data_IF_839706269282
#
_entry.id   IF_839706269282
#
_cell.length_a   1.000
_cell.length_b   1.000
_cell.length_c   1.000
_cell.angle_alpha   90.00
_cell.angle_beta   90.00
_cell.angle_gamma   90.00
#
_symmetry.space_group_name_H-M   'P 1'
#
loop_
_entity.id
_entity.type
_entity.pdbx_description
1 polymer ?
#
# COMPACT_ATOMS: atom_id res chain seq x y z
N UNK A 1 12.34 -1.30 -26.98
CA UNK A 1 12.24 -1.70 -25.89
C UNK A 1 10.83 -0.80 -25.62
N UNK A 2 10.32 -1.85 -24.71
CA UNK A 2 9.39 -0.77 -23.97
C UNK A 2 9.03 -0.07 -22.42
N UNK A 3 8.97 1.09 -22.50
CA UNK A 3 9.29 1.91 -20.90
C UNK A 3 9.33 1.09 -20.23
N UNK A 4 8.88 0.29 -19.55
CA UNK A 4 9.19 -0.57 -18.63
C UNK A 4 10.18 -2.09 -18.87
N UNK A 5 10.85 -1.89 -20.15
CA UNK A 5 11.86 -3.07 -20.39
C UNK A 5 11.12 -4.00 -20.75
N UNK A 6 9.76 -4.81 -21.02
CA UNK A 6 8.92 -5.44 -21.16
C UNK A 6 8.18 -5.48 -22.28
N UNK A 7 7.81 -6.57 -23.41
CA UNK A 7 6.96 -6.84 -24.60
C UNK A 7 5.49 -7.42 -23.77
N UNK A 8 4.69 -6.91 -23.95
CA UNK A 8 2.91 -7.68 -24.58
C UNK A 8 2.84 -7.81 -26.12
N UNK A 9 2.22 -8.76 -26.47
CA UNK A 9 1.51 -9.06 -27.38
C UNK A 9 0.29 -8.39 -27.39
N UNK A 10 0.18 -7.36 -28.13
CA UNK A 10 -1.16 -5.96 -27.83
C UNK A 10 -2.63 -6.96 -28.78
N UNK A 11 -2.09 -8.20 -29.44
CA UNK A 11 -3.06 -8.57 -30.28
C UNK A 11 -4.25 -9.27 -29.60
N UNK A 12 -3.46 -9.53 -28.17
CA UNK A 12 -4.55 -10.47 -27.66
C UNK A 12 -5.49 -9.69 -26.62
N UNK A 13 -5.01 -8.44 -26.46
CA UNK A 13 -6.14 -7.53 -25.65
C UNK A 13 -7.63 -6.92 -26.38
N UNK A 14 -8.68 -6.94 -25.98
CA UNK A 14 -9.68 -5.97 -26.89
C UNK A 14 -9.82 -4.43 -26.41
N UNK A 15 -10.01 -3.76 -26.83
CA UNK A 15 -9.85 -2.29 -27.40
C UNK A 15 -10.00 -1.69 -25.91
N UNK A 16 -10.97 -2.39 -24.82
CA UNK A 16 -11.50 -1.68 -23.51
C UNK A 16 -11.14 -2.31 -22.72
N UNK A 17 -9.93 -3.41 -22.81
CA UNK A 17 -9.59 -4.31 -22.10
C UNK A 17 -8.27 -3.84 -21.20
N UNK A 18 -8.44 -3.22 -20.40
CA UNK A 18 -7.50 -1.91 -19.54
C UNK A 18 -6.73 -3.54 -18.35
N UNK A 19 -8.00 -4.23 -17.74
CA UNK A 19 -7.25 -5.25 -16.86
C UNK A 19 -6.30 -5.69 -17.26
N UNK A 20 -7.24 -6.94 -18.57
CA UNK A 20 -6.32 -8.19 -18.83
C UNK A 20 -4.64 -6.98 -19.40
N UNK A 21 -4.87 -6.23 -20.07
CA UNK A 21 -3.23 -6.03 -20.49
C UNK A 21 -2.56 -5.14 -19.18
N UNK A 22 -3.30 -5.01 -18.09
CA UNK A 22 -2.77 -4.52 -16.81
C UNK A 22 -2.11 -5.91 -15.75
N UNK A 23 -2.95 -6.65 -16.05
CA UNK A 23 -2.41 -8.34 -15.60
C UNK A 23 -1.38 -8.56 -16.09
N UNK A 24 -1.15 -8.45 -17.83
CA UNK A 24 -0.32 -9.25 -18.44
C UNK A 24 0.93 -8.46 -18.06
N UNK A 25 1.31 -7.29 -18.02
CA UNK A 25 1.69 -5.73 -17.35
C UNK A 25 2.62 -6.56 -16.42
N UNK A 26 1.84 -6.87 -15.30
CA UNK A 26 2.30 -6.57 -14.03
C UNK A 26 3.13 -8.18 -14.05
N UNK A 27 2.82 -9.27 -14.39
CA UNK A 27 3.06 -10.40 -14.32
C UNK A 27 4.54 -10.24 -15.60
N UNK A 28 4.56 -9.83 -16.44
CA UNK A 28 6.05 -9.37 -17.36
C UNK A 28 6.85 -8.88 -16.36
N UNK A 29 6.99 -7.46 -15.79
CA UNK A 29 7.28 -7.18 -14.88
C UNK A 29 8.12 -7.80 -13.24
N UNK A 30 6.87 -8.66 -13.05
CA UNK A 30 7.13 -9.82 -11.77
C UNK A 30 7.86 -10.72 -12.53
N UNK A 31 8.28 -11.40 -13.18
CA UNK A 31 9.22 -12.36 -14.20
C UNK A 31 10.16 -11.98 -13.97
N UNK A 32 10.71 -10.35 -14.32
CA UNK A 32 11.84 -9.65 -14.29
C UNK A 32 12.51 -9.59 -13.04
N UNK A 33 12.27 -10.03 -12.12
CA UNK A 33 12.79 -9.73 -10.87
C UNK A 33 13.01 -8.66 -10.11
N UNK A 34 11.56 -7.27 -10.84
CA UNK A 34 12.26 -6.22 -10.36
C UNK A 34 11.64 -5.91 -9.11
N UNK A 35 11.49 -4.93 -8.18
CA UNK A 35 11.00 -4.50 -7.32
C UNK A 35 9.28 -4.34 -7.48
N UNK A 36 8.37 -4.12 -6.28
CA UNK A 36 7.55 -3.34 -6.88
C UNK A 36 7.31 -1.88 -6.95
N UNK A 37 7.60 -1.29 -7.75
CA UNK A 37 7.69 0.11 -8.99
C UNK A 37 6.83 0.74 -8.85
N UNK A 38 5.82 -0.14 -8.69
CA UNK A 38 4.35 0.55 -9.61
C UNK A 38 3.71 0.90 -8.47
N UNK A 39 3.91 0.15 -7.35
CA UNK A 39 3.26 0.09 -6.23
C UNK A 39 3.27 1.64 -5.42
N UNK A 40 4.81 2.01 -5.39
CA UNK A 40 5.58 2.96 -4.86
C UNK A 40 5.28 4.01 -5.65
N UNK A 41 5.31 3.99 -6.79
CA UNK A 41 4.43 5.40 -7.48
C UNK A 41 3.30 5.55 -7.74
N UNK A 42 2.61 4.47 -7.17
CA UNK A 42 0.97 4.49 -7.08
C UNK A 42 0.48 4.62 -5.85
N UNK A 43 1.57 4.88 -5.39
CA UNK A 43 0.94 4.99 -3.28
C UNK A 43 -0.32 5.92 -2.61
N UNK A 44 0.13 6.66 -3.55
CA UNK A 44 -0.92 7.81 -3.61
C UNK A 44 -1.82 7.88 -4.13
N UNK A 45 -2.01 7.01 -4.87
CA UNK A 45 -3.48 7.11 -5.61
C UNK A 45 -4.56 5.89 -5.37
N UNK A 46 -5.45 6.38 -4.90
CA UNK A 46 -6.62 5.10 -4.82
C UNK A 46 -6.28 4.24 -5.66
N UNK A 47 -6.38 3.06 -4.91
CA UNK A 47 -6.39 1.30 -5.53
C UNK A 47 -7.40 1.13 -6.32
N UNK A 48 -7.41 0.66 -7.40
CA UNK A 48 -8.38 0.29 -8.10
C UNK A 48 -8.97 -1.38 -7.85
N UNK A 49 -10.20 -1.14 -7.98
CA UNK A 49 -11.50 -1.96 -6.96
C UNK A 49 -11.04 -3.77 -7.61
N UNK A 50 -10.69 -3.63 -9.10
CA UNK A 50 -10.25 -4.66 -9.59
C UNK A 50 -8.87 -5.27 -9.53
N UNK A 51 -7.41 -4.20 -8.92
CA UNK A 51 -6.00 -4.93 -8.55
C UNK A 51 -5.88 -3.81 -7.33
N UNK A 52 -5.85 -4.13 -6.45
CA UNK A 52 -5.40 -3.25 -5.55
C UNK A 52 -4.35 -2.99 -4.75
N UNK A 53 -3.36 -3.61 -5.40
CA UNK A 53 -2.04 -3.78 -5.84
C UNK A 53 -1.68 -2.46 -6.98
N UNK A 54 -2.49 -1.92 -7.96
CA UNK A 54 -2.78 -1.03 -8.52
C UNK A 54 -3.55 0.53 -8.38
N UNK A 55 -3.06 1.68 -8.80
CA UNK A 55 -3.56 2.70 -8.96
C UNK A 55 -4.90 2.38 -10.03
N UNK A 56 -6.25 3.09 -9.32
CA UNK A 56 -7.28 3.03 -10.41
C UNK A 56 -6.85 3.60 -11.70
N UNK A 57 -7.95 3.14 -12.12
CA UNK A 57 -7.45 3.67 -13.97
C UNK A 57 -8.28 4.86 -14.13
N UNK A 58 -7.43 5.92 -14.42
CA UNK A 58 -8.11 7.28 -15.10
C UNK A 58 -8.96 6.83 -16.17
N UNK A 59 -10.31 7.89 -15.58
CA UNK A 59 -11.12 8.72 -16.53
C UNK A 59 -10.67 9.20 -17.69
N UNK A 60 -10.50 8.98 -19.29
CA UNK A 60 -9.95 9.89 -19.85
C UNK A 60 -11.32 10.39 -20.79
N UNK A 61 -11.28 12.11 -20.79
CA UNK A 61 -12.06 12.47 -21.78
C UNK A 61 -11.52 13.36 -23.43
N UNK A 62 -11.94 13.12 -24.49
CA UNK A 62 -11.78 13.56 -25.36
C UNK A 62 -10.72 14.51 -25.62
N UNK A 63 -11.34 15.89 -24.40
CA UNK A 63 -10.42 16.95 -24.12
C UNK A 63 -9.04 16.80 -23.83
N UNK A 64 -8.49 15.46 -23.78
CA UNK A 64 -7.29 15.11 -22.97
C UNK A 64 -7.15 15.31 -21.31
N UNK A 65 -7.87 15.31 -20.83
CA UNK A 65 -8.13 15.41 -19.21
C UNK A 65 -8.51 13.80 -18.31
N UNK A 66 -7.18 13.76 -17.71
CA UNK A 66 -7.52 12.50 -17.51
C UNK A 66 -7.74 12.52 -15.56
N UNK A 67 -8.81 11.68 -15.00
CA UNK A 67 -9.78 12.22 -13.98
C UNK A 67 -9.36 10.86 -13.02
N UNK A 68 -9.57 10.88 -11.64
CA UNK A 68 -9.76 9.60 -10.98
C UNK A 68 -10.95 9.84 -9.80
N UNK A 69 -11.79 8.94 -9.72
CA UNK A 69 -12.77 8.96 -8.27
C UNK A 69 -12.33 8.64 -7.24
N UNK A 70 -12.26 9.84 -6.10
CA UNK A 70 -11.45 10.06 -4.90
C UNK A 70 -12.56 9.85 -3.89
N UNK A 71 -12.47 9.61 -2.77
CA UNK A 71 -13.37 10.04 -1.62
C UNK A 71 -13.93 11.22 -1.55
N UNK A 72 -12.92 11.97 -1.74
CA UNK A 72 -13.43 13.38 -2.04
C UNK A 72 -13.83 14.29 -3.51
N UNK A 73 -14.49 13.18 -4.07
CA UNK A 73 -14.86 13.18 -5.55
C UNK A 73 -14.04 13.10 -6.78
N UNK A 74 -14.52 13.65 -7.66
CA UNK A 74 -13.52 13.60 -9.03
C UNK A 74 -12.33 14.62 -9.27
N UNK A 75 -11.16 14.02 -9.10
CA UNK A 75 -10.29 14.74 -9.16
C UNK A 75 -9.04 15.13 -10.44
N UNK A 76 -8.25 15.14 -10.98
CA UNK A 76 -7.73 15.20 -12.23
C UNK A 76 -6.39 14.70 -11.89
N UNK A 77 -5.86 14.12 -12.79
CA UNK A 77 -4.89 13.01 -12.35
C UNK A 77 -3.64 14.31 -12.15
N UNK A 78 -3.56 15.57 -12.43
CA UNK A 78 -2.42 16.38 -12.97
C UNK A 78 -2.22 16.64 -11.11
N UNK A 79 -3.13 16.55 -10.38
CA UNK A 79 -3.34 17.02 -8.58
C UNK A 79 -2.83 16.33 -7.98
N UNK A 80 -2.11 15.47 -8.06
CA UNK A 80 -1.53 14.30 -7.80
C UNK A 80 -0.12 14.71 -7.15
N UNK A 81 0.41 15.13 -8.56
CA UNK A 81 2.02 15.48 -8.97
C UNK A 81 3.07 16.16 -8.45
N UNK A 82 2.11 17.20 -7.52
CA UNK A 82 2.69 18.02 -5.98
C UNK A 82 2.79 16.96 -4.94
N UNK A 83 2.39 16.08 -4.87
CA UNK A 83 2.41 15.06 -3.50
C UNK A 83 3.02 13.99 -4.00
N UNK A 84 4.15 14.04 -5.25
CA UNK A 84 4.57 12.86 -5.83
C UNK A 84 6.01 13.28 -5.35
N UNK A 85 6.59 14.56 -5.38
CA UNK A 85 7.61 14.84 -4.52
C UNK A 85 8.30 14.32 -3.20
N UNK A 86 9.46 13.39 -3.61
CA UNK A 86 10.06 12.71 -2.58
C UNK A 86 9.67 11.21 -3.10
N UNK A 87 8.57 10.74 -3.81
CA UNK A 87 8.11 9.07 -3.62
C UNK A 87 9.57 8.94 -4.60
N UNK A 88 9.97 9.38 -5.57
CA UNK A 88 10.78 9.19 -6.79
C UNK A 88 12.26 8.58 -5.22
N UNK A 89 12.31 8.80 -4.34
CA UNK A 89 13.64 8.60 -3.27
C UNK A 89 12.95 7.29 -2.14
N UNK A 90 11.94 6.65 -2.74
CA UNK A 90 11.31 5.58 -1.73
C UNK A 90 12.39 4.35 -1.96
N UNK A 91 13.50 3.87 -1.19
CA UNK A 91 13.98 2.79 -1.06
C UNK A 91 13.91 1.97 -0.47
N UNK A 92 14.46 0.49 -0.74
CA UNK A 92 14.45 -0.86 -0.48
C UNK A 92 12.53 -1.17 -0.59
N UNK A 93 12.02 -1.05 -1.79
CA UNK A 93 11.03 -1.54 -2.09
C UNK A 93 10.51 -2.93 -1.95
N UNK A 94 9.92 -3.61 -1.36
CA UNK A 94 9.52 -5.07 -1.57
C UNK A 94 9.98 -6.05 -2.99
N UNK A 95 10.44 -7.12 -2.94
CA UNK A 95 10.64 -7.63 -3.95
C UNK A 95 9.66 -8.44 -4.61
N UNK A 96 9.05 -8.37 -6.04
CA UNK A 96 7.96 -8.79 -6.45
C UNK A 96 8.12 -10.38 -6.68
N UNK A 97 7.70 -11.70 -6.05
CA UNK A 97 7.87 -13.05 -6.41
C UNK A 97 7.05 -13.56 -7.08
N UNK A 98 5.68 -12.99 -8.03
CA UNK A 98 5.13 -13.67 -8.74
C UNK A 98 3.98 -12.37 -8.62
N UNK A 99 2.89 -12.49 -9.60
CA UNK A 99 1.78 -12.10 -10.14
C UNK A 99 0.84 -13.35 -10.79
N UNK A 100 -0.19 -13.68 -10.49
CA UNK A 100 -1.03 -14.33 -10.60
C UNK A 100 -2.37 -13.73 -11.96
N UNK A 101 -2.85 -14.81 -12.12
CA UNK A 101 -3.94 -14.80 -13.99
C UNK A 101 -5.05 -13.77 -12.88
N UNK A 102 -5.31 -13.79 -11.98
CA UNK A 102 -6.23 -12.71 -11.23
C UNK A 102 -6.08 -11.99 -10.52
N UNK A 103 -4.48 -11.38 -10.70
CA UNK A 103 -3.91 -10.09 -10.45
C UNK A 103 -3.53 -9.99 -9.10
N UNK A 104 -3.55 -11.20 -8.58
CA UNK A 104 -2.79 -10.73 -7.19
C UNK A 104 -1.32 -10.70 -6.95
N UNK A 105 -0.87 -9.80 -6.84
CA UNK A 105 0.66 -9.27 -6.60
C UNK A 105 1.08 -10.00 -5.59
N UNK A 106 1.95 -10.97 -5.45
CA UNK A 106 2.77 -11.68 -4.38
C UNK A 106 3.76 -11.08 -4.02
N UNK A 107 4.06 -10.43 -3.28
CA UNK A 107 5.67 -9.27 -2.65
C UNK A 107 6.04 -10.19 -1.33
N UNK A 108 7.54 -9.83 -1.41
CA UNK A 108 8.23 -10.13 0.11
C UNK A 108 8.39 -9.05 0.74
N UNK A 109 7.85 -8.92 1.66
CA UNK A 109 7.82 -7.88 2.78
C UNK A 109 8.02 -7.95 4.44
N UNK A 110 8.48 -6.82 4.88
CA UNK A 110 8.17 -7.34 6.22
C UNK A 110 6.59 -6.62 6.83
N UNK A 111 5.78 -7.93 7.51
CA UNK A 111 4.76 -7.48 8.23
C UNK A 111 4.77 -7.58 9.50
N UNK A 112 3.14 -6.45 9.51
CA UNK A 112 2.68 -6.45 10.89
C UNK A 112 1.59 -6.42 11.38
N UNK A 113 0.67 -7.53 12.37
CA UNK A 113 -0.48 -7.82 12.31
C UNK A 113 -1.13 -6.56 12.90
N UNK A 114 -2.22 -5.48 12.21
CA UNK A 114 -2.62 -5.45 13.26
C UNK A 114 -4.15 -5.53 13.89
N UNK A 115 -4.03 -5.37 15.36
CA UNK A 115 -5.01 -6.10 16.08
C UNK A 115 -6.43 -5.19 16.20
N UNK A 116 -6.08 -3.56 16.33
CA UNK A 116 -6.98 -2.56 16.38
C UNK A 116 -6.61 -1.77 15.68
N UNK A 117 -7.86 -0.44 14.93
CA UNK A 117 -7.62 0.65 14.52
C UNK A 117 -8.64 1.64 15.00
N UNK A 118 -8.04 2.70 15.99
CA UNK A 118 -9.03 4.12 16.27
C UNK A 118 -8.98 4.73 15.90
N UNK A 119 -9.76 5.71 15.59
CA UNK A 119 -10.12 7.13 14.50
C UNK A 119 -9.08 8.10 15.75
N UNK A 120 -8.35 8.83 15.04
CA UNK A 120 -7.68 9.84 16.55
C UNK A 120 -6.59 9.21 17.23
N UNK A 121 -5.10 10.19 17.15
CA UNK A 121 -4.36 9.98 18.57
C UNK A 121 -5.19 9.84 19.80
N UNK A 122 -5.13 8.57 20.46
CA UNK A 122 -5.06 8.46 21.63
C UNK A 122 -3.41 8.52 22.32
N UNK A 123 -3.31 9.81 23.06
CA UNK A 123 -1.97 10.15 23.73
C UNK A 123 -2.27 9.69 25.12
N UNK A 124 -3.14 9.11 25.22
CA UNK A 124 -3.11 8.27 26.70
C UNK A 124 -2.74 6.91 27.02
N UNK A 125 -2.40 6.17 25.72
CA UNK A 125 -2.10 5.09 25.80
C UNK A 125 -0.83 4.81 24.92
N UNK A 126 0.11 4.32 25.96
CA UNK A 126 1.93 4.40 25.65
C UNK A 126 1.96 2.72 24.79
N UNK A 127 1.10 2.28 24.73
CA UNK A 127 0.98 0.86 23.90
C UNK A 127 0.62 1.46 22.55
N UNK A 128 0.18 2.08 22.23
CA UNK A 128 -1.08 2.41 20.80
C UNK A 128 0.38 2.73 19.87
N UNK A 129 0.41 2.91 18.60
CA UNK A 129 1.11 3.33 17.61
C UNK A 129 0.20 4.19 16.89
N UNK A 130 0.86 5.56 16.18
CA UNK A 130 0.35 6.23 15.82
C UNK A 130 0.05 6.12 14.14
N UNK A 131 -0.19 6.27 13.78
CA UNK A 131 -0.57 6.23 11.83
C UNK A 131 -0.99 7.32 11.50
N UNK A 132 -0.39 7.84 10.72
CA UNK A 132 -1.02 8.42 9.89
C UNK A 132 -1.18 8.36 8.47
N UNK A 133 -2.36 8.05 7.84
CA UNK A 133 -2.48 7.51 6.62
C UNK A 133 -3.52 8.69 5.72
N UNK A 134 -4.09 8.24 4.54
CA UNK A 134 -4.95 8.97 3.80
C UNK A 134 -6.48 9.21 3.86
N UNK A 135 -6.53 8.70 4.98
CA UNK A 135 -8.08 8.17 5.73
C UNK A 135 -8.11 9.47 7.11
N UNK A 136 -6.77 9.55 7.32
CA UNK A 136 -6.68 10.51 8.93
C UNK A 136 -5.89 9.72 9.62
N UNK A 137 -5.31 10.28 10.43
CA UNK A 137 -4.86 9.59 11.67
C UNK A 137 -5.47 8.77 12.69
N UNK A 138 -4.57 7.45 12.94
CA UNK A 138 -5.23 6.31 13.37
C UNK A 138 -4.35 5.90 14.62
N UNK A 139 -4.64 5.63 15.85
CA UNK A 139 -3.96 4.86 16.87
C UNK A 139 -4.34 3.45 16.73
N UNK A 140 -3.39 2.41 16.63
CA UNK A 140 -3.41 1.33 16.38
C UNK A 140 -2.85 0.50 17.45
N UNK A 141 -3.10 -0.87 17.73
CA UNK A 141 -2.64 -1.23 18.51
C UNK A 141 -1.70 -2.90 17.21
N UNK A 142 -0.73 -2.79 17.61
CA UNK A 142 0.20 -4.17 16.51
C UNK A 142 0.20 -5.30 17.87
N UNK A 143 0.33 -6.92 16.48
CA UNK A 143 0.88 -7.53 17.72
C UNK A 143 1.88 -7.55 17.54
N UNK A 144 2.97 -7.17 19.09
CA UNK A 144 4.06 -7.69 18.97
C UNK A 144 4.48 -9.11 19.20
N UNK A 145 5.19 -9.22 18.39
CA UNK A 145 5.75 -10.80 18.64
C UNK A 145 6.30 -11.25 19.92
N UNK A 146 6.80 -10.37 20.57
CA UNK A 146 7.57 -10.23 21.87
C UNK A 146 6.59 -10.50 22.96
N UNK A 147 5.33 -10.00 22.91
CA UNK A 147 4.25 -9.92 23.96
C UNK A 147 2.94 -10.76 23.68
N UNK A 148 2.88 -11.71 24.80
CA UNK A 148 2.40 -13.29 23.90
C UNK A 148 1.18 -13.28 25.23
N UNK A 149 0.53 -11.81 25.51
CA UNK A 149 -0.07 -11.46 26.78
C UNK A 149 -0.45 -10.36 26.83
N UNK A 150 -1.67 -9.82 26.19
CA UNK A 150 -2.52 -8.93 26.19
C UNK A 150 -3.91 -9.14 25.81
N UNK A 151 -5.02 -9.16 27.03
CA UNK A 151 -6.16 -10.36 26.72
C UNK A 151 -6.90 -8.84 26.31
N UNK A 152 -8.09 -9.06 25.99
CA UNK A 152 -9.50 -8.53 24.99
C UNK A 152 -9.89 -7.87 26.41
N UNK A 153 -10.04 -6.42 26.35
CA UNK A 153 -10.65 -5.54 27.15
C UNK A 153 -10.61 -4.27 26.75
N UNK A 154 -11.70 -3.43 25.70
CA UNK A 154 -12.54 -2.82 25.97
C UNK A 154 -13.30 -1.70 24.50
N UNK A 155 -14.53 -2.20 24.66
CA UNK A 155 -15.25 -1.90 23.53
C UNK A 155 -15.91 -0.14 23.35
N UNK A 156 -14.50 1.03 22.39
CA UNK A 156 -15.65 1.80 22.15
C UNK A 156 -16.04 1.67 20.35
N UNK A 157 -17.27 2.42 19.75
CA UNK A 157 -17.80 2.66 18.07
C UNK A 157 -15.89 2.78 17.51
N UNK A 158 -14.87 1.43 17.31
CA UNK A 158 -14.05 1.85 16.63
C UNK A 158 -13.95 0.88 15.20
N UNK A 159 -13.01 0.89 13.99
CA UNK A 159 -13.09 -0.13 13.33
C UNK A 159 -12.39 -0.89 13.53
N UNK A 160 -13.29 -2.17 14.21
CA UNK A 160 -12.91 -3.50 14.74
C UNK A 160 -13.07 -4.20 13.29
N UNK A 161 -11.91 -5.06 13.19
CA UNK A 161 -12.05 -6.04 11.85
C UNK A 161 -13.22 -7.24 12.35
N UNK A 162 -14.09 -7.16 11.03
CA UNK A 162 -14.74 -8.23 11.39
C UNK A 162 -13.79 -9.32 11.95
N UNK A 163 -14.69 -10.16 13.56
CA UNK A 163 -14.14 -11.10 13.77
C UNK A 163 -13.25 -11.89 13.22
N UNK A 164 -12.95 -12.32 11.98
CA UNK A 164 -12.37 -13.25 11.07
C UNK A 164 -11.35 -12.34 10.33
N UNK A 165 -11.53 -11.10 9.97
CA UNK A 165 -10.47 -10.39 8.95
C UNK A 165 -9.14 -10.12 9.65
N UNK A 166 -8.10 -10.56 8.76
CA UNK A 166 -6.88 -10.48 9.20
C UNK A 166 -6.06 -8.72 8.54
N UNK A 167 -5.97 -7.97 9.22
CA UNK A 167 -5.71 -6.32 8.84
C UNK A 167 -3.73 -6.77 8.87
N UNK A 168 -3.00 -6.53 7.74
CA UNK A 168 -1.49 -6.46 7.60
C UNK A 168 -1.35 -5.23 7.66
N UNK A 169 -0.29 -4.63 8.27
CA UNK A 169 0.63 -3.01 7.77
C UNK A 169 2.28 -3.71 7.35
N UNK A 170 2.16 -3.48 5.81
CA UNK A 170 3.10 -4.14 5.05
C UNK A 170 4.40 -2.98 4.63
N UNK A 171 5.36 -3.04 4.68
CA UNK A 171 6.54 -2.33 4.83
C UNK A 171 7.03 -2.01 3.26
N UNK A 172 6.30 -0.63 2.50
CA UNK A 172 6.89 -1.05 1.77
C UNK A 172 8.63 0.28 1.46
N UNK A 173 8.98 0.19 2.46
CA UNK A 173 10.45 0.90 2.31
C UNK A 173 10.25 2.33 2.82
N UNK A 174 11.41 2.92 3.11
CA UNK A 174 11.83 4.84 3.19
C UNK A 174 12.39 5.18 2.75
N UNK A 175 11.94 6.76 2.54
CA UNK A 175 12.30 7.81 1.87
C UNK A 175 13.58 7.66 2.34
N UNK A 176 14.63 7.85 1.68
CA UNK A 176 16.11 7.97 1.07
C UNK A 176 16.31 9.08 0.36
N UNK A 177 16.56 10.51 1.23
CA UNK A 177 16.91 11.51 0.43
C UNK A 177 18.37 11.26 -0.52
N UNK A 178 18.03 11.88 -1.28
CA UNK A 178 20.02 11.40 -2.35
C UNK A 178 20.72 12.50 -1.57
N UNK A 179 22.15 11.94 -1.16
CA UNK A 179 23.31 12.69 -0.47
C UNK A 179 23.95 13.58 -1.75
N UNK A 180 23.14 14.67 -2.01
CA UNK A 180 23.59 15.43 -3.07
C UNK A 180 24.03 16.87 -2.14
N UNK A 181 25.13 17.15 -2.71
CA UNK A 181 25.72 18.18 -1.60
C UNK A 181 25.01 19.26 -1.78
N UNK A 182 24.19 19.81 -3.01
CA UNK A 182 23.24 20.73 -3.29
C UNK A 182 21.81 20.90 -2.09
N UNK A 183 21.32 19.81 -1.41
CA UNK A 183 20.51 19.73 -0.76
C UNK A 183 21.13 19.83 0.77
N UNK A 184 20.12 20.39 1.50
CA UNK A 184 20.22 20.05 2.90
C UNK A 184 19.82 19.14 3.14
N UNK A 185 20.59 18.46 4.36
CA UNK A 185 19.99 17.37 4.76
C UNK A 185 18.53 17.55 5.61
N UNK A 186 17.45 17.00 4.51
CA UNK A 186 16.28 17.07 5.29
C UNK A 186 15.36 15.61 5.44
N UNK A 187 15.52 15.81 7.12
CA UNK A 187 15.59 14.68 7.19
C UNK A 187 14.19 14.70 7.75
N UNK A 188 13.36 13.07 7.15
CA UNK A 188 11.48 13.63 7.27
C UNK A 188 11.72 12.37 8.59
N UNK A 189 11.17 12.72 9.83
CA UNK A 189 11.18 11.79 10.72
C UNK A 189 9.87 10.73 10.23
N UNK A 190 9.12 11.30 9.04
CA UNK A 190 8.40 9.71 8.97
C UNK A 190 8.93 9.18 7.66
N UNK A 191 9.96 9.11 7.33
CA UNK A 191 10.47 8.67 6.20
C UNK A 191 9.76 7.01 5.75
N UNK A 192 8.87 6.44 6.78
CA UNK A 192 8.80 5.33 6.26
C UNK A 192 7.19 5.04 5.61
N UNK A 193 7.41 4.49 4.60
CA UNK A 193 5.83 3.88 3.98
C UNK A 193 5.75 2.72 3.99
N UNK A 194 4.32 2.32 4.23
CA UNK A 194 3.59 1.07 4.36
C UNK A 194 2.42 1.49 3.64
N UNK A 195 1.88 -0.13 3.56
CA UNK A 195 0.40 -0.27 3.17
C UNK A 195 -0.18 -1.11 4.56
N UNK A 196 -1.92 -0.55 4.69
CA UNK A 196 -2.83 -1.61 5.14
C UNK A 196 -3.74 -2.46 3.97
N UNK A 197 -3.50 -3.84 4.67
CA UNK A 197 -3.99 -4.82 3.67
C UNK A 197 -5.00 -5.20 4.15
N UNK A 198 -6.27 -5.57 4.21
CA UNK A 198 -7.23 -6.55 4.59
C UNK A 198 -7.27 -7.71 4.04
N UNK A 199 -7.49 -8.74 4.62
CA UNK A 199 -7.78 -9.98 4.21
C UNK A 199 -9.30 -10.28 4.13
N UNK A 200 -9.60 -11.10 2.69
CA UNK A 200 -10.88 -11.10 2.20
C UNK A 200 -11.27 -12.22 1.66
N UNK A 201 -9.97 -12.98 1.50
CA UNK A 201 -10.30 -14.35 1.36
C UNK A 201 -8.95 -15.10 1.94
N UNK A 202 -8.58 -16.26 1.83
CA UNK A 202 -7.48 -17.06 2.74
C UNK A 202 -5.63 -16.72 2.19
N UNK A 203 -5.21 -15.67 2.55
CA UNK A 203 -3.93 -15.06 2.32
C UNK A 203 -4.00 -13.99 1.04
N UNK A 204 -4.91 -14.05 0.74
CA UNK A 204 -5.43 -13.14 -0.38
C UNK A 204 -5.93 -11.49 0.24
N UNK A 205 -5.38 -10.58 0.14
CA UNK A 205 -5.26 -8.99 0.53
C UNK A 205 -5.79 -8.24 -0.38
N UNK A 206 -6.72 -7.09 0.26
CA UNK A 206 -6.87 -5.60 -0.33
C UNK A 206 -6.23 -4.71 0.14
N UNK A 207 -5.40 -3.69 -0.70
CA UNK A 207 -4.85 -2.45 -0.23
C UNK A 207 -6.09 -1.73 0.37
N UNK A 208 -6.24 -1.29 1.85
CA UNK A 208 -7.19 -0.40 2.15
C UNK A 208 -6.83 1.20 2.41
N UNK A 209 -5.04 1.24 2.42
CA UNK A 209 -4.92 2.09 3.28
C UNK A 209 -3.62 2.65 2.70
N UNK A 210 -2.78 3.42 2.57
CA UNK A 210 -1.05 3.52 2.96
C UNK A 210 -0.82 4.31 3.86
N UNK A 211 0.21 4.23 4.36
CA UNK A 211 0.57 5.10 5.92
C UNK A 211 2.02 5.41 5.58
N UNK A 212 2.31 6.27 6.52
CA UNK A 212 3.71 6.85 7.12
C UNK A 212 3.79 6.52 8.55
N UNK A 213 5.03 6.31 8.68
CA UNK A 213 5.50 5.84 10.22
C UNK A 213 6.64 6.24 10.26
N UNK A 214 6.94 6.71 11.58
CA UNK A 214 8.54 7.48 12.00
C UNK A 214 9.28 6.36 12.42
N UNK A 215 10.63 6.51 11.24
CA UNK A 215 11.76 5.77 11.95
C UNK A 215 13.22 6.23 12.30
N UNK A 216 13.05 7.33 12.81
CA UNK A 216 14.01 8.05 13.69
C UNK A 216 14.06 8.19 14.90
N UNK A 217 12.75 7.89 15.72
CA UNK A 217 12.60 7.18 16.77
C UNK A 217 13.34 6.06 17.11
N UNK A 218 15.13 5.70 17.88
CA UNK A 218 15.63 4.65 17.98
C UNK A 218 15.76 3.94 19.05
N UNK A 219 14.30 3.97 19.46
CA UNK A 219 14.08 2.66 20.62
C UNK A 219 12.23 2.25 20.13
N UNK A 220 12.11 2.32 18.78
CA UNK A 220 10.94 1.85 18.56
C UNK A 220 10.64 2.11 16.76
N UNK A 221 12.10 0.96 15.91
CA UNK A 221 11.61 1.46 14.74
C UNK A 221 10.30 0.13 14.15
N UNK A 222 9.25 0.68 13.65
CA UNK A 222 8.11 0.18 13.93
C UNK A 222 8.30 -1.31 13.64
N UNK A 223 9.26 -1.19 12.11
CA UNK A 223 9.83 -2.48 11.73
C UNK A 223 10.90 -3.33 11.49
N UNK A 224 11.63 -3.00 13.02
CA UNK A 224 12.74 -3.40 13.40
C UNK A 224 12.14 -4.76 14.60
N UNK A 225 10.91 -4.58 14.92
CA UNK A 225 10.64 -5.16 15.87
C UNK A 225 10.19 -6.31 14.77
N UNK A 226 9.86 -6.35 13.75
CA UNK A 226 8.81 -7.54 12.98
C UNK A 226 10.33 -8.44 12.73
N UNK A 227 9.44 -9.67 13.12
CA UNK A 227 10.89 -10.83 13.05
C UNK A 227 10.24 -11.70 12.01
N UNK A 228 11.23 -11.31 10.40
CA UNK A 228 11.50 -11.84 9.76
C UNK A 228 10.43 -11.35 7.99
N UNK A 229 10.45 -12.12 6.90
CA UNK A 229 9.93 -11.52 5.73
C UNK A 229 8.78 -12.14 5.03
N UNK A 230 7.56 -12.09 4.57
CA UNK A 230 6.26 -13.26 4.81
C UNK A 230 6.10 -12.25 3.13
N UNK A 231 5.79 -13.41 2.36
CA UNK A 231 5.32 -13.29 1.41
C UNK A 231 3.67 -12.84 1.60
N UNK A 232 3.16 -11.74 1.21
CA UNK A 232 1.62 -11.18 1.08
C UNK A 232 1.37 -11.48 -0.59
N UNK A 233 -0.01 -11.91 -0.72
CA UNK A 233 -0.37 -11.38 -2.11
C UNK A 233 -1.55 -10.45 -1.89
N UNK A 234 -1.65 -9.22 -2.72
CA UNK A 234 -2.24 -8.28 -2.72
C UNK A 234 -2.79 -8.09 -4.20
N UNK A 235 -4.02 -7.80 -4.28
CA UNK A 235 -4.94 -7.81 -5.71
C UNK A 235 -6.12 -8.37 -5.79
N UNK A 236 -6.06 -8.48 -6.93
CA UNK A 236 -7.62 -8.65 -7.51
C UNK A 236 -8.59 -8.06 -7.31
N UNK A 237 -9.60 -8.77 -7.54
CA UNK A 237 -11.03 -7.82 -7.67
C UNK A 237 -11.52 -8.00 -6.40
N UNK A 238 -12.26 -6.82 -5.86
CA UNK A 238 -12.94 -6.56 -4.42
C UNK A 238 -13.92 -7.61 -5.09
N UNK A 239 -14.13 -8.90 -4.17
CA UNK A 239 -15.52 -9.32 -3.72
C UNK A 239 -16.69 -8.40 -4.14
N UNK A 240 -17.75 -8.55 -4.84
CA UNK A 240 -18.63 -8.10 -5.30
C UNK A 240 -19.19 -7.62 -3.82
N UNK A 241 -18.62 -6.92 -2.94
CA UNK A 241 -19.72 -6.26 -2.13
C UNK A 241 -20.84 -5.59 -2.48
N UNK A 242 -21.96 -6.44 -1.96
CA UNK A 242 -23.29 -6.02 -2.58
C UNK A 242 -23.44 -4.38 -2.16
N UNK A 243 -23.65 -3.99 -2.93
CA UNK A 243 -23.81 -2.45 -2.24
C UNK A 243 -25.07 -2.11 -2.12
N UNK A 244 -25.45 -2.07 -0.93
CA UNK A 244 -26.62 -2.06 -0.09
C UNK A 244 -26.72 -0.29 0.41
#
# INVERSE_FOLDING_TARGET
>A
MGLFGVTLDTRVFRKDDRLGATVALGRELARTGNTIDWLGAGLLLPPCRQLSSFPAFPITTVSGKATLSTISGIREVSTFYNSFEGMQWLCDLPLVVSMDDGGYTTIRAQTLRVLSLTAGPDANQPHLRTLSTNRGTYSCKIHDYNEMSLSETNRHDDFIPAENSRVLMVNLGELKQPTMASFARFLDPWAGRAILVKEHAPERFHRIAWCEYNTYNARNGLFEEACGMDDVSIGGPDPLCDVH
#
